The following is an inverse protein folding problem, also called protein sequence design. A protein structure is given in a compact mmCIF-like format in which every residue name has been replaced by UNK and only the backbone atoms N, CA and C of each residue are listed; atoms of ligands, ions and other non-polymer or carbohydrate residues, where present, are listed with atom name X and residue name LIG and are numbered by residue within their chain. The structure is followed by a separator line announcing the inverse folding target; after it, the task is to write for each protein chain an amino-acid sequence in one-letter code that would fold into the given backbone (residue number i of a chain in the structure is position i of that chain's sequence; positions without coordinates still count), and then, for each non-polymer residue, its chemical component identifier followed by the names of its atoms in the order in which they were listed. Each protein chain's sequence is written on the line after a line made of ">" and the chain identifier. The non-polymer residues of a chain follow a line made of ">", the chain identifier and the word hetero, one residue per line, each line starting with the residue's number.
data_IF_434934649593
#
_entry.id   IF_434934649593
#
_cell.length_a   1.000
_cell.length_b   1.000
_cell.length_c   1.000
_cell.angle_alpha   90.00
_cell.angle_beta   90.00
_cell.angle_gamma   90.00
#
_symmetry.space_group_name_H-M   'P 1'
#
loop_
_entity.id
_entity.type
_entity.pdbx_description
1 polymer ?
#
# COMPACT_ATOMS: atom_id res chain seq x y z
N UNK A 1 -4.19 15.93 5.57
CA UNK A 1 -2.91 15.49 5.54
C UNK A 1 -3.51 13.90 5.10
N UNK A 2 -3.53 13.42 3.82
CA UNK A 2 -3.46 11.97 3.26
C UNK A 2 -3.40 10.89 3.83
N UNK A 3 -1.77 10.97 5.06
CA UNK A 3 -1.67 10.03 5.40
C UNK A 3 0.31 9.22 4.31
N UNK A 4 0.31 9.67 3.17
CA UNK A 4 1.54 9.14 2.13
C UNK A 4 2.56 9.55 3.07
N UNK A 5 3.27 8.17 3.36
CA UNK A 5 4.90 8.64 3.75
C UNK A 5 5.31 8.24 2.60
N UNK A 6 6.68 8.83 1.87
CA UNK A 6 7.21 9.08 0.71
C UNK A 6 8.70 8.98 1.22
N UNK A 7 10.01 9.28 0.10
CA UNK A 7 11.02 9.48 0.37
C UNK A 7 11.21 10.44 -0.76
N UNK A 8 11.67 11.73 -0.25
CA UNK A 8 12.09 12.72 -1.21
C UNK A 8 13.83 12.50 -1.64
N UNK A 9 13.64 12.30 -2.87
CA UNK A 9 15.40 12.02 -3.54
C UNK A 9 15.91 13.18 -3.22
N UNK A 10 15.35 14.31 -3.34
CA UNK A 10 16.66 15.24 -3.33
C UNK A 10 17.10 15.73 -1.51
N UNK A 11 16.33 15.24 -0.94
CA UNK A 11 16.82 15.63 0.46
C UNK A 11 18.03 13.91 1.20
N UNK A 12 17.45 12.45 0.06
CA UNK A 12 17.95 11.61 0.69
C UNK A 12 19.56 11.34 0.17
N UNK A 13 20.31 11.53 1.25
CA UNK A 13 21.64 11.51 1.26
C UNK A 13 22.48 9.65 1.64
N UNK A 14 21.10 8.89 1.56
CA UNK A 14 21.67 7.40 1.46
C UNK A 14 22.01 6.72 2.28
N UNK A 15 21.80 7.35 4.20
CA UNK A 15 22.50 6.98 5.08
C UNK A 15 21.75 5.14 5.63
N UNK A 16 20.75 4.81 4.46
CA UNK A 16 20.48 3.48 4.72
C UNK A 16 19.59 3.42 5.99
N UNK A 17 19.72 4.05 7.22
CA UNK A 17 18.66 4.10 8.61
C UNK A 17 17.39 3.96 8.60
N UNK A 18 16.53 4.58 7.49
CA UNK A 18 14.99 4.54 7.13
C UNK A 18 15.02 2.70 6.92
N UNK A 19 15.70 1.83 5.91
CA UNK A 19 16.12 0.37 5.75
C UNK A 19 16.00 -0.34 7.14
N UNK A 20 16.67 -0.08 7.76
CA UNK A 20 16.81 -0.70 9.20
C UNK A 20 16.13 -0.50 9.91
N UNK A 21 15.33 0.66 10.35
CA UNK A 21 14.19 0.96 11.05
C UNK A 21 12.84 0.88 10.66
N UNK A 22 12.89 0.07 9.39
CA UNK A 22 11.38 -0.28 9.08
C UNK A 22 11.31 -1.82 9.58
N UNK A 23 10.16 -1.98 10.33
CA UNK A 23 10.04 -3.34 10.65
C UNK A 23 9.15 -4.55 9.67
N UNK A 24 8.95 -3.60 8.52
CA UNK A 24 8.39 -4.49 7.23
C UNK A 24 9.41 -4.60 5.97
N UNK A 25 10.29 -3.98 6.39
CA UNK A 25 11.58 -4.05 5.14
C UNK A 25 11.06 -2.77 4.36
N UNK A 26 10.23 -2.36 4.16
CA UNK A 26 9.52 -1.73 3.05
C UNK A 26 10.45 -0.97 1.99
N UNK A 27 11.31 -0.10 2.86
CA UNK A 27 12.36 0.81 2.05
C UNK A 27 13.86 -0.13 1.29
N UNK A 28 13.60 0.27 0.54
CA UNK A 28 14.53 -0.79 -0.04
C UNK A 28 15.56 0.39 -1.04
N UNK A 29 17.34 -0.35 -1.02
CA UNK A 29 18.16 0.16 -1.59
C UNK A 29 18.49 0.50 -3.09
N UNK A 30 18.51 1.26 -3.85
CA UNK A 30 18.36 1.84 -5.66
C UNK A 30 20.43 1.80 -5.66
N UNK A 31 20.55 0.97 -5.99
CA UNK A 31 22.42 1.09 -6.28
C UNK A 31 22.92 2.12 -7.03
N UNK A 32 22.28 2.22 -8.46
CA UNK A 32 22.30 3.42 -9.64
C UNK A 32 21.92 4.83 -8.99
N UNK A 33 21.18 4.59 -8.28
CA UNK A 33 21.29 6.59 -7.80
C UNK A 33 21.52 6.74 -6.69
N UNK A 34 21.84 5.58 -5.85
CA UNK A 34 22.80 6.71 -4.42
C UNK A 34 21.27 6.16 -3.48
N UNK A 35 20.18 6.36 -3.70
CA UNK A 35 19.00 6.99 -3.03
C UNK A 35 18.21 5.48 -2.49
N UNK A 36 17.38 5.25 -1.63
CA UNK A 36 16.34 4.48 -1.00
C UNK A 36 14.58 4.47 -1.71
N UNK A 37 14.42 3.28 -2.29
CA UNK A 37 13.13 3.51 -2.83
C UNK A 37 12.16 2.91 -2.06
N UNK A 38 10.65 3.05 -2.32
CA UNK A 38 9.33 2.66 -1.77
C UNK A 38 8.70 2.78 -2.30
N UNK A 39 7.43 1.68 -2.22
CA UNK A 39 6.16 2.72 -2.38
C UNK A 39 5.66 4.04 -1.97
N UNK A 40 5.08 5.14 -2.79
CA UNK A 40 5.12 6.20 -2.57
C UNK A 40 3.52 6.43 -2.74
N UNK A 41 3.07 5.59 -2.61
CA UNK A 41 1.46 5.50 -3.06
C UNK A 41 0.59 5.70 -3.94
N UNK A 42 1.45 6.17 -5.25
CA UNK A 42 1.12 6.79 -6.40
C UNK A 42 0.73 8.06 -5.93
N UNK A 43 1.26 8.86 -5.00
CA UNK A 43 1.02 10.18 -4.84
C UNK A 43 0.88 11.20 -6.05
N UNK A 44 1.41 10.92 -7.22
CA UNK A 44 1.15 11.80 -8.13
C UNK A 44 -0.20 11.42 -9.08
N UNK A 45 -0.95 10.33 -8.89
CA UNK A 45 -1.50 9.85 -9.47
C UNK A 45 -3.32 10.19 -8.91
N UNK A 46 -2.83 9.91 -7.15
CA UNK A 46 -3.94 10.71 -6.13
C UNK A 46 -4.09 11.87 -6.50
N UNK A 47 -2.93 13.21 -6.41
CA UNK A 47 -3.32 14.32 -6.68
C UNK A 47 -3.82 14.73 -7.69
N UNK A 48 -3.82 14.01 -8.82
CA UNK A 48 -4.92 13.52 -10.05
C UNK A 48 -6.28 13.21 -9.97
N UNK A 49 -6.60 13.24 -8.78
CA UNK A 49 -7.90 11.69 -8.63
C UNK A 49 -7.93 10.72 -9.16
N UNK A 50 -6.42 10.28 -9.89
CA UNK A 50 -6.80 8.84 -10.10
C UNK A 50 -6.70 7.85 -9.34
N UNK A 51 -6.55 6.57 -9.16
CA UNK A 51 -6.42 5.86 -8.54
C UNK A 51 -5.07 5.01 -8.73
N UNK A 52 -4.52 4.45 -7.92
CA UNK A 52 -3.35 4.08 -7.50
C UNK A 52 -2.89 2.56 -8.52
N UNK A 53 -1.90 2.80 -9.74
CA UNK A 53 -1.67 2.03 -10.29
C UNK A 53 -2.19 0.65 -10.12
N UNK A 54 -1.33 -0.23 -9.00
CA UNK A 54 -1.78 -1.48 -8.75
C UNK A 54 -3.21 -2.07 -8.46
N UNK A 55 -3.68 -1.21 -8.21
CA UNK A 55 -5.50 -0.49 -7.79
C UNK A 55 -6.14 -0.96 -9.32
N UNK A 56 -5.95 -0.06 -9.86
CA UNK A 56 -6.04 -0.34 -11.32
C UNK A 56 -6.29 -1.50 -12.08
N UNK A 57 -4.82 -2.05 -11.90
CA UNK A 57 -5.19 -3.21 -12.60
C UNK A 57 -4.71 -4.72 -12.53
N UNK A 58 -5.17 -4.60 -11.45
CA UNK A 58 -5.93 -5.50 -10.54
C UNK A 58 -7.06 -6.16 -10.93
N UNK A 59 -6.79 -7.02 -12.04
CA UNK A 59 -8.10 -7.75 -12.36
C UNK A 59 -8.61 -8.59 -11.82
N UNK A 60 -8.56 -9.38 -10.46
CA UNK A 60 -9.44 -9.74 -9.38
C UNK A 60 -9.71 -9.27 -8.78
N UNK A 61 -9.51 -8.00 -8.60
CA UNK A 61 -9.97 -7.15 -7.73
C UNK A 61 -9.98 -7.28 -5.66
N UNK A 62 -8.71 -7.89 -5.81
CA UNK A 62 -8.35 -8.20 -4.47
C UNK A 62 -8.24 -7.12 -3.69
N UNK A 63 -7.44 -5.82 -4.65
CA UNK A 63 -6.93 -4.61 -3.97
C UNK A 63 -8.12 -3.83 -4.27
N UNK A 64 -8.82 -3.22 -3.12
CA UNK A 64 -9.41 -1.86 -2.86
C UNK A 64 -8.65 -0.66 -2.16
N UNK A 65 -9.18 0.41 -2.89
CA UNK A 65 -8.82 2.11 -2.66
C UNK A 65 -9.79 2.89 -2.27
N UNK A 66 -9.93 3.12 -0.97
CA UNK A 66 -10.79 4.28 -1.04
C UNK A 66 -10.43 5.19 0.70
N UNK A 67 -11.21 6.00 1.25
CA UNK A 67 -10.96 6.37 1.85
C UNK A 67 -10.50 5.78 3.45
N UNK A 68 -9.70 6.54 4.49
CA UNK A 68 -9.32 5.36 5.60
C UNK A 68 -10.26 5.08 6.76
N UNK A 69 -11.33 5.37 6.67
CA UNK A 69 -12.86 5.48 7.52
C UNK A 69 -13.81 4.16 6.99
N UNK A 70 -13.61 4.15 5.71
CA UNK A 70 -14.61 3.24 5.55
C UNK A 70 -14.07 2.27 4.78
N UNK A 71 -12.79 1.81 5.53
CA UNK A 71 -11.93 0.69 4.76
C UNK A 71 -11.70 -0.36 6.03
N UNK A 72 -12.22 0.22 7.10
CA UNK A 72 -12.41 -0.85 8.23
C UNK A 72 -14.23 -2.00 8.10
N UNK A 73 -15.01 -1.27 7.97
CA UNK A 73 -16.23 -2.07 7.09
C UNK A 73 -16.10 -2.84 6.11
N UNK A 74 -15.31 -2.45 5.28
CA UNK A 74 -15.35 -3.57 3.61
C UNK A 74 -14.13 -4.90 4.32
N UNK A 75 -13.47 -4.14 5.40
CA UNK A 75 -12.35 -5.05 6.16
C UNK A 75 -13.58 -6.68 6.72
N UNK A 76 -14.39 -5.84 7.27
CA UNK A 76 -15.56 -6.71 8.19
C UNK A 76 -16.71 -7.43 7.46
N UNK A 77 -17.24 -6.53 6.32
CA UNK A 77 -18.29 -6.92 5.87
C UNK A 77 -17.56 -8.48 4.67
N UNK A 78 -16.32 -8.05 4.24
CA UNK A 78 -15.13 -9.42 3.58
C UNK A 78 -15.16 -10.59 4.41
N UNK A 79 -15.02 -10.38 5.71
CA UNK A 79 -14.79 -11.08 6.52
C UNK A 79 -15.99 -11.97 7.01
N UNK A 80 -17.19 -11.55 7.55
CA UNK A 80 -18.53 -11.87 7.60
C UNK A 80 -19.28 -12.61 6.61
N UNK A 81 -18.69 -11.97 5.17
CA UNK A 81 -19.18 -13.13 3.89
C UNK A 81 -18.41 -14.23 4.02
N UNK A 82 -17.03 -14.38 4.31
CA UNK A 82 -16.37 -15.40 3.87
C UNK A 82 -16.75 -16.35 5.13
N UNK A 83 -17.01 -15.96 6.65
CA UNK A 83 -17.27 -16.72 7.47
C UNK A 83 -18.90 -17.34 7.16
N UNK A 84 -19.55 -16.57 6.78
CA UNK A 84 -21.03 -17.36 6.23
C UNK A 84 -21.09 -18.21 4.90
N UNK A 85 -20.20 -18.28 3.91
CA UNK A 85 -19.91 -18.92 2.88
C UNK A 85 -19.36 -20.54 3.25
N UNK A 86 -18.49 -20.28 4.31
CA UNK A 86 -18.43 -21.66 4.84
C UNK A 86 -18.78 -22.23 5.68
N UNK A 87 -19.80 -22.19 5.69
CA UNK A 87 -21.50 -23.02 6.10
C UNK A 87 -21.86 -24.27 5.31
N UNK A 88 -20.53 -24.55 4.09
CA UNK A 88 -20.77 -25.70 3.60
C UNK A 88 -20.01 -26.71 2.81
N UNK A 89 -18.45 -26.27 3.65
CA UNK A 89 -17.30 -26.79 3.58
C UNK A 89 -16.98 -27.22 4.61
N UNK A 90 -17.97 -28.45 5.38
CA UNK A 90 -17.73 -29.57 6.24
C UNK A 90 -17.37 -30.71 5.38
N UNK A 91 -16.48 -31.65 5.97
CA UNK A 91 -15.74 -33.13 5.41
C UNK A 91 -17.46 -34.13 5.34
#
# INVERSE_FOLDING_TARGET
>A
MDGIVFVDHALCVGCKTCISACPWGAPQWNPETGKVVKCDYCMDRIDHGLKPACVTVCTSHCLKFDVTEKMPMVKRERYAQSMASTKGAII
#
